data_IF_890074720279
#
_entry.id   IF_890074720279
#
_cell.length_a   1.000
_cell.length_b   1.000
_cell.length_c   1.000
_cell.angle_alpha   90.00
_cell.angle_beta   90.00
_cell.angle_gamma   90.00
#
_symmetry.space_group_name_H-M   'P 1'
#
loop_
_entity.id
_entity.type
_entity.pdbx_description
1 polymer ?
#
# COMPACT_ATOMS: atom_id res chain seq x y z
N UNK A 1 4.34 -21.58 -10.72
CA UNK A 1 5.14 -21.38 -12.17
C UNK A 1 4.78 -20.17 -12.67
N UNK A 2 4.83 -19.10 -12.29
CA UNK A 2 3.99 -17.64 -13.30
C UNK A 2 5.27 -16.66 -13.28
N UNK A 3 6.12 -16.49 -14.46
CA UNK A 3 7.36 -15.99 -14.55
C UNK A 3 6.63 -15.01 -15.83
N UNK A 4 6.32 -13.64 -15.54
CA UNK A 4 6.20 -12.64 -16.68
C UNK A 4 6.24 -11.27 -15.95
N UNK A 5 7.77 -11.01 -15.26
CA UNK A 5 8.41 -9.92 -15.00
C UNK A 5 8.60 -9.27 -16.76
N UNK A 6 8.50 -8.62 -16.86
CA UNK A 6 9.48 -7.30 -17.56
C UNK A 6 8.76 -6.11 -18.24
N UNK A 7 9.36 -5.01 -17.93
CA UNK A 7 8.90 -3.53 -18.37
C UNK A 7 7.94 -2.75 -17.49
N UNK A 8 7.79 -2.73 -16.37
CA UNK A 8 7.10 -1.85 -15.69
C UNK A 8 8.04 -1.07 -14.51
N UNK A 9 9.21 -0.65 -14.86
CA UNK A 9 10.05 -0.41 -13.67
C UNK A 9 10.18 0.64 -13.30
N UNK A 10 9.55 1.77 -13.83
CA UNK A 10 8.87 3.11 -13.64
C UNK A 10 7.52 3.09 -12.36
N UNK A 11 6.10 2.71 -12.91
CA UNK A 11 5.26 2.82 -11.99
C UNK A 11 5.09 2.26 -10.99
N UNK A 12 5.99 2.71 -10.03
CA UNK A 12 5.91 2.18 -8.47
C UNK A 12 4.54 2.47 -8.13
N UNK A 13 3.93 1.65 -7.97
CA UNK A 13 3.20 1.39 -6.54
C UNK A 13 2.77 2.77 -5.22
N UNK A 14 2.37 3.81 -6.19
CA UNK A 14 2.17 5.11 -5.19
C UNK A 14 0.74 5.42 -5.75
N UNK A 15 0.15 5.02 -6.64
CA UNK A 15 -1.41 5.90 -7.51
C UNK A 15 -1.75 4.59 -7.99
N UNK A 16 -2.40 3.69 -7.42
CA UNK A 16 -2.82 2.49 -8.29
C UNK A 16 -4.43 3.57 -8.51
N UNK A 17 -5.20 4.33 -8.07
CA UNK A 17 -6.01 5.05 -8.47
C UNK A 17 -5.43 5.84 -9.67
N UNK A 18 -4.71 6.95 -10.28
CA UNK A 18 -4.71 7.16 -11.36
C UNK A 18 -4.46 6.64 -12.28
N UNK A 19 -3.26 5.04 -11.68
CA UNK A 19 -2.82 3.96 -12.39
C UNK A 19 -4.29 3.45 -13.34
N UNK A 20 -5.16 3.06 -12.59
CA UNK A 20 -6.54 2.31 -13.01
C UNK A 20 -7.21 3.20 -13.59
N UNK A 21 -7.67 4.73 -13.17
CA UNK A 21 -8.47 5.56 -13.97
C UNK A 21 -7.73 5.66 -15.65
N UNK A 22 -6.18 6.23 -15.51
CA UNK A 22 -5.90 6.31 -16.70
C UNK A 22 -6.12 5.03 -17.60
N UNK A 23 -5.80 3.52 -17.10
CA UNK A 23 -5.65 2.51 -17.90
C UNK A 23 -7.12 2.26 -18.51
N UNK A 24 -8.71 3.46 -17.57
CA UNK A 24 -9.82 3.14 -18.17
C UNK A 24 -9.75 3.88 -19.15
N UNK A 25 -9.51 5.44 -19.38
CA UNK A 25 -9.18 6.43 -19.83
C UNK A 25 -8.82 5.63 -21.41
N UNK A 26 -7.81 5.06 -21.25
CA UNK A 26 -6.41 4.78 -22.30
C UNK A 26 -7.87 3.60 -23.07
N UNK A 27 -8.47 2.97 -22.42
CA UNK A 27 -9.23 1.67 -23.06
C UNK A 27 -10.27 2.24 -23.69
N UNK A 28 -11.04 4.08 -23.28
CA UNK A 28 -11.92 4.63 -24.30
C UNK A 28 -11.67 5.39 -25.09
N UNK A 29 -10.25 5.60 -25.51
CA UNK A 29 -9.60 6.30 -26.49
C UNK A 29 -9.76 5.03 -27.56
N UNK A 30 -10.28 5.81 -29.15
CA UNK A 30 -10.09 4.61 -30.13
C UNK A 30 -8.95 5.44 -30.70
N UNK A 31 -9.07 6.69 -30.74
CA UNK A 31 -7.64 7.81 -32.01
C UNK A 31 -6.30 7.26 -31.45
N UNK A 32 -5.47 6.71 -32.57
CA UNK A 32 -4.18 6.40 -32.55
C UNK A 32 -3.45 8.02 -31.76
N UNK A 33 -3.71 8.92 -32.11
CA UNK A 33 -3.64 10.50 -32.05
C UNK A 33 -3.84 10.81 -30.28
N UNK A 34 -4.93 10.40 -30.25
CA UNK A 34 -5.28 10.29 -28.67
C UNK A 34 -4.37 9.55 -27.88
N UNK A 35 -4.57 8.50 -28.37
CA UNK A 35 -3.66 7.52 -27.05
C UNK A 35 -2.13 7.68 -26.99
N UNK A 36 -1.90 8.38 -28.16
CA UNK A 36 -0.09 8.52 -27.98
C UNK A 36 0.22 10.37 -27.17
N UNK A 37 -0.82 10.97 -27.25
CA UNK A 37 -1.29 12.22 -25.93
C UNK A 37 -1.17 11.47 -24.90
N UNK A 38 -1.73 10.69 -24.65
CA UNK A 38 -2.04 9.95 -23.45
C UNK A 38 -0.74 9.74 -22.76
N UNK A 39 -0.06 8.86 -23.93
CA UNK A 39 1.01 7.92 -23.81
C UNK A 39 2.21 9.21 -23.28
N UNK A 40 2.32 9.58 -24.27
CA UNK A 40 3.26 11.46 -23.80
C UNK A 40 3.10 12.27 -22.83
N UNK A 41 1.68 11.87 -22.13
CA UNK A 41 1.48 13.14 -20.83
C UNK A 41 1.89 11.87 -20.12
N UNK A 42 1.85 10.85 -19.22
CA UNK A 42 1.88 10.00 -18.48
C UNK A 42 2.91 9.21 -18.57
N UNK A 43 4.12 9.79 -19.62
CA UNK A 43 5.92 8.81 -20.04
C UNK A 43 5.35 7.08 -19.84
N UNK A 44 3.99 6.82 -20.79
CA UNK A 44 3.67 5.59 -20.64
C UNK A 44 4.10 5.24 -22.01
N UNK A 45 4.76 4.10 -22.44
CA UNK A 45 4.71 3.41 -24.35
C UNK A 45 3.40 2.38 -23.89
N UNK A 46 2.54 2.75 -25.29
CA UNK A 46 1.53 2.31 -25.78
C UNK A 46 1.20 0.65 -26.14
N UNK A 47 2.48 0.25 -26.64
CA UNK A 47 2.44 -1.32 -26.77
C UNK A 47 2.36 -1.86 -25.38
N UNK A 48 3.26 -0.95 -24.05
CA UNK A 48 3.03 -1.57 -22.89
C UNK A 48 1.55 -2.40 -22.07
N UNK A 49 1.11 -0.49 -22.09
CA UNK A 49 -0.38 -0.48 -22.46
C UNK A 49 -1.62 -1.32 -22.56
N UNK A 50 -1.37 -1.70 -23.85
CA UNK A 50 -2.29 -2.58 -25.13
C UNK A 50 -1.68 -3.52 -24.57
N UNK A 51 -0.55 -4.26 -23.92
CA UNK A 51 -0.32 -5.52 -23.72
C UNK A 51 -1.10 -6.19 -22.10
N UNK A 52 -0.56 -5.35 -21.49
CA UNK A 52 -1.33 -5.33 -20.05
C UNK A 52 -2.77 -5.39 -20.12
N UNK A 53 -3.74 -4.74 -21.19
CA UNK A 53 -4.88 -4.41 -21.43
C UNK A 53 -5.29 -6.16 -21.83
N UNK A 54 -4.54 -6.67 -22.72
CA UNK A 54 -4.81 -7.52 -23.33
C UNK A 54 -4.63 -8.95 -22.36
N UNK A 55 -3.47 -8.72 -21.56
CA UNK A 55 -3.39 -9.90 -20.38
C UNK A 55 -4.92 -9.57 -19.40
N UNK A 56 -4.87 -8.42 -19.24
CA UNK A 56 -6.21 -8.59 -18.10
C UNK A 56 -7.40 -9.55 -18.87
N UNK A 57 -7.70 -8.85 -20.03
CA UNK A 57 -8.78 -10.21 -20.93
C UNK A 57 -8.17 -11.47 -20.48
N UNK A 58 -7.12 -11.75 -21.10
CA UNK A 58 -6.63 -13.33 -20.93
C UNK A 58 -7.09 -13.71 -19.88
N UNK A 59 -6.65 -13.25 -18.42
CA UNK A 59 -7.04 -13.32 -17.10
C UNK A 59 -8.31 -13.97 -16.71
N UNK A 60 -9.06 -12.55 -17.53
CA UNK A 60 -10.37 -12.65 -16.93
C UNK A 60 -11.22 -13.73 -17.92
N UNK A 61 -10.67 -14.20 -19.08
CA UNK A 61 -11.29 -15.74 -19.45
C UNK A 61 -11.27 -16.81 -19.08
N UNK A 62 -9.78 -17.40 -18.30
CA UNK A 62 -9.47 -18.13 -17.64
C UNK A 62 -10.00 -18.38 -16.41
N UNK A 63 -10.23 -17.28 -15.64
CA UNK A 63 -11.75 -17.20 -14.44
C UNK A 63 -12.94 -17.82 -14.64
N UNK A 64 -13.37 -17.07 -16.26
CA UNK A 64 -14.73 -17.31 -16.54
C UNK A 64 -15.14 -19.15 -16.38
N UNK A 65 -13.60 -19.37 -17.29
CA UNK A 65 -13.75 -21.41 -18.06
C UNK A 65 -13.47 -21.98 -16.46
N UNK A 66 -12.73 -21.18 -15.40
CA UNK A 66 -12.60 -21.92 -14.24
C UNK A 66 -14.03 -21.60 -13.52
N UNK A 67 -14.98 -21.03 -14.25
CA UNK A 67 -16.06 -20.86 -13.14
C UNK A 67 -16.15 -19.76 -12.38
N UNK A 68 -15.08 -18.79 -11.76
CA UNK A 68 -14.83 -17.81 -10.63
C UNK A 68 -15.97 -16.18 -10.74
N UNK A 69 -16.00 -16.01 -12.16
CA UNK A 69 -16.44 -14.79 -12.52
C UNK A 69 -17.55 -15.08 -13.64
N UNK A 70 -18.77 -14.38 -13.74
CA UNK A 70 -20.14 -14.78 -14.31
C UNK A 70 -19.78 -14.14 -16.15
N UNK A 71 -18.97 -13.37 -16.40
CA UNK A 71 -19.06 -12.83 -17.82
C UNK A 71 -17.15 -13.11 -18.08
N UNK A 72 -16.61 -13.39 -18.86
CA UNK A 72 -15.18 -13.03 -19.21
C UNK A 72 -14.79 -11.60 -19.59
N UNK A 73 -15.40 -10.95 -18.71
CA UNK A 73 -15.01 -9.46 -19.25
C UNK A 73 -14.28 -8.80 -17.99
N UNK A 74 -13.26 -8.63 -18.19
CA UNK A 74 -12.56 -7.78 -16.67
C UNK A 74 -12.95 -6.66 -16.45
N UNK A 75 -14.11 -5.95 -16.37
CA UNK A 75 -15.26 -4.62 -16.16
C UNK A 75 -16.07 -5.07 -16.21
N UNK A 76 -16.76 -6.59 -15.88
CA UNK A 76 -18.08 -7.48 -15.67
C UNK A 76 -18.06 -6.23 -14.07
N UNK A 77 -19.22 -5.64 -13.77
CA UNK A 77 -19.76 -5.08 -12.58
C UNK A 77 -19.72 -6.49 -11.48
N UNK A 78 -20.67 -7.38 -11.54
CA UNK A 78 -20.56 -8.04 -10.45
C UNK A 78 -19.01 -8.89 -9.91
N UNK A 79 -17.89 -9.02 -10.79
CA UNK A 79 -16.60 -9.17 -10.22
C UNK A 79 -15.85 -8.23 -9.55
N UNK A 80 -16.74 -7.00 -9.71
CA UNK A 80 -15.55 -5.24 -9.38
C UNK A 80 -16.55 -4.56 -8.47
N UNK A 81 -16.93 -5.33 -7.26
CA UNK A 81 -18.11 -4.74 -6.52
C UNK A 81 -17.10 -4.00 -5.51
N UNK A 82 -16.03 -4.43 -5.08
CA UNK A 82 -15.65 -3.41 -4.67
C UNK A 82 -14.02 -2.42 -5.11
N UNK A 83 -14.27 -2.29 -6.57
CA UNK A 83 -13.57 -1.63 -7.35
C UNK A 83 -12.75 -0.36 -6.31
N UNK A 84 -13.69 0.55 -6.01
CA UNK A 84 -12.80 1.44 -5.29
C UNK A 84 -12.54 1.54 -3.43
N UNK A 85 -12.83 0.00 -3.46
CA UNK A 85 -12.44 -0.05 -2.15
C UNK A 85 -10.80 -0.54 -1.85
N UNK A 86 -9.48 1.12 -2.11
CA UNK A 86 -8.25 0.94 -1.99
C UNK A 86 -7.22 0.32 -0.70
N UNK A 87 -8.15 0.36 -0.04
CA UNK A 87 -7.79 -0.62 1.33
C UNK A 87 -7.46 -1.89 0.73
N UNK A 88 -8.69 -2.43 0.46
CA UNK A 88 -8.78 -3.77 0.50
C UNK A 88 -8.20 -4.50 -0.73
N UNK A 89 -7.88 -3.40 -1.75
CA UNK A 89 -6.97 -3.80 -2.54
C UNK A 89 -5.12 -3.58 -2.76
N UNK A 90 -5.26 -3.10 -1.43
CA UNK A 90 -3.48 -3.23 -0.98
C UNK A 90 -3.47 -4.39 -0.11
N UNK A 91 -4.73 -4.49 0.76
CA UNK A 91 -4.66 -5.99 1.66
C UNK A 91 -4.73 -7.11 0.93
N UNK A 92 -5.14 -7.24 -0.71
CA UNK A 92 -4.91 -7.86 -1.84
C UNK A 92 -3.91 -8.06 -2.06
N UNK A 93 -3.35 -7.19 -2.63
CA UNK A 93 -1.70 -7.31 -2.91
C UNK A 93 -0.88 -7.51 -1.80
N UNK A 94 -0.81 -7.38 -0.65
CA UNK A 94 -0.26 -7.91 0.31
C UNK A 94 -0.27 -9.42 0.68
N UNK A 95 -1.51 -10.43 0.31
CA UNK A 95 -1.31 -11.35 0.22
C UNK A 95 -1.10 -12.15 -0.89
N UNK A 96 -1.23 -11.34 -2.36
CA UNK A 96 -0.66 -12.03 -3.18
C UNK A 96 1.02 -11.91 -3.60
N UNK A 97 1.74 -10.82 -2.99
CA UNK A 97 3.41 -10.69 -2.43
C UNK A 97 3.66 -11.12 -1.33
N UNK A 98 2.99 -11.95 -0.53
CA UNK A 98 3.92 -12.72 1.17
C UNK A 98 4.27 -13.63 0.13
N UNK A 99 5.40 -14.23 0.65
CA UNK A 99 6.02 -13.18 1.85
C UNK A 99 6.83 -12.20 2.04
N UNK A 100 6.85 -11.63 0.80
CA UNK A 100 8.18 -10.48 0.16
C UNK A 100 7.20 -9.04 0.74
N UNK A 101 7.83 -8.63 2.11
CA UNK A 101 7.31 -7.83 3.27
C UNK A 101 8.94 -7.26 3.76
N UNK A 102 8.35 -6.10 4.24
CA UNK A 102 9.29 -5.29 4.64
C UNK A 102 8.92 -4.25 5.88
N UNK A 103 9.77 -4.51 6.77
CA UNK A 103 8.85 -3.42 8.22
C UNK A 103 10.45 -2.05 7.87
N UNK A 104 9.85 -0.74 7.74
CA UNK A 104 10.13 0.44 7.90
C UNK A 104 10.21 0.75 9.38
N UNK A 105 11.68 0.80 9.91
CA UNK A 105 11.18 1.74 11.03
C UNK A 105 12.68 3.08 11.25
N UNK A 106 12.10 4.04 11.75
CA UNK A 106 12.40 4.75 12.41
C UNK A 106 13.82 4.83 13.02
N UNK A 107 14.66 5.84 12.72
CA UNK A 107 16.01 5.77 13.55
C UNK A 107 15.71 6.95 13.92
N UNK A 108 16.15 6.92 15.58
CA UNK A 108 16.99 8.46 15.73
C UNK A 108 18.68 8.18 16.59
N UNK A 109 19.71 8.68 15.73
CA UNK A 109 20.83 8.84 16.51
C UNK A 109 21.23 9.80 17.00
N UNK A 110 21.66 9.75 18.59
CA UNK A 110 22.65 11.37 18.97
C UNK A 110 21.51 12.35 18.59
N UNK A 111 19.70 12.03 18.57
CA UNK A 111 18.91 13.10 18.92
C UNK A 111 18.85 13.84 17.65
N UNK A 112 19.35 13.09 16.28
CA UNK A 112 19.26 13.21 14.89
C UNK A 112 18.35 12.26 14.13
N UNK A 113 17.59 12.98 13.69
CA UNK A 113 16.40 11.78 12.46
C UNK A 113 17.45 11.37 11.91
N UNK A 114 17.99 9.73 11.43
CA UNK A 114 18.46 9.46 10.41
C UNK A 114 17.56 8.33 9.06
N UNK A 115 18.12 8.40 8.30
CA UNK A 115 17.26 7.14 7.35
C UNK A 115 17.09 5.93 8.15
N UNK A 116 15.76 5.53 7.72
CA UNK A 116 14.93 4.41 8.45
C UNK A 116 15.25 3.28 7.83
N UNK A 117 15.40 2.33 8.75
CA UNK A 117 15.82 1.13 8.99
C UNK A 117 15.30 0.29 8.23
N UNK A 118 15.61 -0.01 7.14
CA UNK A 118 14.34 -1.22 6.31
C UNK A 118 15.16 -2.82 7.05
N UNK A 119 14.12 -3.03 7.42
CA UNK A 119 13.99 -4.74 8.22
C UNK A 119 13.15 -5.69 7.14
N UNK A 120 14.10 -6.67 6.29
CA UNK A 120 13.06 -7.90 5.56
C UNK A 120 13.27 -9.14 6.81
N UNK A 121 12.50 -10.42 6.26
CA UNK A 121 12.86 -11.29 6.90
C UNK A 121 14.02 -12.34 7.30
N UNK A 122 13.94 -12.51 8.79
CA UNK A 122 15.94 -12.82 8.45
C UNK A 122 16.68 -13.65 7.61
N UNK A 123 15.89 -14.66 6.75
CA UNK A 123 16.09 -14.98 5.77
C UNK A 123 16.70 -14.53 4.35
N UNK A 124 16.08 -13.35 4.52
CA UNK A 124 16.22 -12.21 3.05
C UNK A 124 17.90 -11.55 3.22
N UNK A 125 18.46 -11.33 4.66
CA UNK A 125 19.47 -10.36 5.12
C UNK A 125 19.22 -8.91 4.81
N UNK A 126 20.31 -8.50 4.54
CA UNK A 126 20.42 -6.95 4.74
C UNK A 126 19.53 -6.73 3.12
N UNK A 127 18.84 -5.62 3.56
CA UNK A 127 17.62 -4.95 1.99
C UNK A 127 17.69 -3.59 1.74
N UNK A 128 18.03 -2.80 1.20
CA UNK A 128 17.48 -1.53 0.62
C UNK A 128 16.64 -0.86 -0.40
N UNK A 129 15.99 0.52 -0.26
CA UNK A 129 15.19 0.26 -1.27
C UNK A 129 15.40 1.07 -2.20
N UNK A 130 15.15 0.91 -3.85
CA UNK A 130 16.16 1.73 -4.75
C UNK A 130 15.65 3.07 -4.78
N UNK A 131 16.44 3.89 -4.93
CA UNK A 131 15.89 5.91 -4.83
C UNK A 131 14.86 5.99 -5.75
N UNK A 132 15.37 5.53 -7.06
CA UNK A 132 14.29 5.86 -8.17
C UNK A 132 12.60 4.73 -7.51
N UNK A 133 12.20 4.31 -5.87
CA UNK A 133 11.22 3.92 -5.89
C UNK A 133 10.41 5.60 -5.31
N UNK A 134 9.51 5.54 -5.57
CA UNK A 134 8.28 6.76 -5.23
C UNK A 134 8.48 6.54 -3.68
N UNK A 135 8.81 5.07 -2.92
CA UNK A 135 9.01 5.19 -1.64
C UNK A 135 10.18 5.10 -0.76
N UNK A 136 11.57 4.91 -2.31
CA UNK A 136 12.47 5.39 -1.99
C UNK A 136 13.20 6.51 -1.23
N UNK A 137 12.89 7.34 -0.49
CA UNK A 137 12.97 8.09 0.24
C UNK A 137 11.89 8.58 1.25
N UNK A 138 10.84 7.59 1.84
CA UNK A 138 10.07 7.77 2.86
C UNK A 138 10.65 7.67 3.82
N UNK A 139 9.81 8.33 5.02
CA UNK A 139 10.26 8.49 6.35
C UNK A 139 8.72 8.59 7.00
N UNK A 140 8.69 7.25 7.73
CA UNK A 140 7.60 7.15 8.39
C UNK A 140 7.37 7.75 10.32
N UNK A 141 6.41 8.15 10.48
CA UNK A 141 7.03 8.80 12.07
C UNK A 141 6.39 7.46 12.93
N UNK A 142 5.63 6.47 12.66
CA UNK A 142 5.56 5.00 13.60
C UNK A 142 6.15 3.98 12.70
N UNK A 143 7.03 3.06 12.90
CA UNK A 143 6.80 1.85 12.24
C UNK A 143 6.31 1.16 11.24
N UNK A 144 6.47 1.10 9.75
CA UNK A 144 5.50 1.07 8.72
C UNK A 144 5.97 -0.15 8.34
N UNK A 145 4.73 -0.68 7.34
CA UNK A 145 4.66 -2.21 6.40
C UNK A 145 4.79 -1.82 5.00
N UNK A 146 5.42 -2.51 4.32
CA UNK A 146 5.90 -2.41 2.89
C UNK A 146 5.54 -4.02 2.18
N UNK A 147 4.92 -4.24 1.22
CA UNK A 147 5.46 -5.36 0.00
C UNK A 147 6.38 -4.91 -0.98
N UNK A 148 7.07 -5.99 -1.25
CA UNK A 148 7.55 -6.20 -2.54
C UNK A 148 7.38 -6.94 -3.86
N UNK A 149 7.53 -6.11 -5.15
CA UNK A 149 7.60 -7.75 -6.34
C UNK A 149 9.17 -7.95 -6.62
N UNK A 150 9.49 -6.95 -7.05
CA UNK A 150 11.16 -7.13 -7.30
C UNK A 150 12.15 -6.66 -6.70
N UNK A 151 13.27 -7.91 -6.73
CA UNK A 151 14.05 -7.85 -5.85
C UNK A 151 15.84 -8.19 -6.61
N UNK A 152 16.58 -7.22 -6.69
CA UNK A 152 18.42 -7.34 -7.32
C UNK A 152 18.99 -7.58 -6.48
N UNK A 153 20.06 -8.00 -6.98
CA UNK A 153 20.82 -7.87 -6.43
C UNK A 153 22.68 -8.01 -7.30
N UNK A 154 22.87 -6.67 -7.60
CA UNK A 154 23.91 -6.41 -8.20
C UNK A 154 25.27 -6.79 -7.55
N UNK A 155 26.42 -7.37 -8.96
CA UNK A 155 27.46 -7.74 -8.20
C UNK A 155 28.39 -7.35 -7.31
N UNK A 156 28.60 -5.86 -7.16
CA UNK A 156 29.69 -4.94 -6.27
C UNK A 156 28.30 -4.68 -5.41
N UNK A 157 27.18 -5.30 -4.72
CA UNK A 157 26.42 -4.69 -3.79
C UNK A 157 26.33 -5.47 -2.67
N UNK A 158 26.40 -4.84 -1.49
CA UNK A 158 26.73 -5.63 -0.54
C UNK A 158 25.41 -5.94 0.21
N UNK A 159 23.97 -5.35 -0.40
CA UNK A 159 22.96 -5.88 0.09
C UNK A 159 22.40 -6.08 -0.79
N UNK A 160 20.54 -6.66 -1.45
CA UNK A 160 20.02 -6.86 -2.12
C UNK A 160 18.89 -5.56 -2.29
N UNK A 161 18.74 -4.68 -3.40
CA UNK A 161 17.75 -4.02 -3.56
C UNK A 161 16.25 -4.06 -4.50
N UNK A 162 15.20 -3.84 -3.48
CA UNK A 162 14.08 -3.90 -4.05
C UNK A 162 13.50 -2.85 -4.79
N UNK A 163 13.04 -2.84 -5.83
CA UNK A 163 12.71 -2.07 -7.33
C UNK A 163 11.48 -1.48 -6.56
N UNK A 164 10.22 -1.72 -6.90
CA UNK A 164 9.42 -1.94 -6.46
C UNK A 164 8.60 -1.72 -4.91
N UNK A 165 7.93 -0.95 -4.22
CA UNK A 165 7.26 -1.13 -3.08
C UNK A 165 6.04 -0.09 -2.55
N UNK A 166 5.00 -1.52 -2.03
CA UNK A 166 3.62 -0.76 -1.25
C UNK A 166 3.65 -0.27 0.30
N UNK A 167 3.09 0.53 0.49
CA UNK A 167 2.90 0.75 1.98
C UNK A 167 1.45 0.11 1.97
N UNK A 168 1.45 -0.82 3.33
CA UNK A 168 0.57 -1.34 3.73
C UNK A 168 -0.08 -1.11 5.14
N UNK A 169 -1.25 -1.15 5.83
CA UNK A 169 -1.77 -1.66 6.77
C UNK A 169 -1.15 -2.41 7.62
N UNK A 170 -1.24 -2.68 8.98
CA UNK A 170 -0.36 -4.16 9.90
C UNK A 170 -1.84 -5.48 9.69
N UNK A 171 -2.92 -5.07 9.49
CA UNK A 171 -4.01 -5.77 9.59
C UNK A 171 -3.97 -7.06 8.49
N UNK A 172 -3.44 -6.16 7.31
CA UNK A 172 -3.20 -7.14 6.24
C UNK A 172 -2.15 -8.27 5.84
N UNK A 173 -1.23 -7.99 6.49
CA UNK A 173 0.43 -8.69 6.98
C UNK A 173 0.19 -9.53 8.13
N UNK A 174 -0.98 -9.53 9.18
CA UNK A 174 -1.12 -9.98 9.90
C UNK A 174 -2.40 -11.10 9.48
N UNK A 175 -3.13 -10.97 8.33
CA UNK A 175 -4.10 -11.64 8.14
C UNK A 175 -3.91 -12.72 7.11
N UNK A 176 -2.63 -12.32 5.96
CA UNK A 176 -2.06 -13.14 5.22
C UNK A 176 -0.55 -13.77 5.72
N UNK A 177 -0.19 -13.64 6.63
CA UNK A 177 1.05 -14.40 7.51
C UNK A 177 1.19 -15.45 7.90
N UNK A 178 1.82 -16.34 8.16
CA UNK A 178 1.92 -17.95 8.31
C UNK A 178 1.37 -18.26 9.79
N UNK A 179 1.91 -18.79 10.76
CA UNK A 179 1.35 -19.09 12.03
C UNK A 179 1.48 -17.72 12.93
N UNK A 180 0.40 -17.48 13.72
CA UNK A 180 0.18 -17.15 15.22
C UNK A 180 0.59 -17.20 15.94
N UNK A 181 1.80 -16.95 17.13
CA UNK A 181 2.23 -17.83 18.00
C UNK A 181 1.90 -16.80 19.36
N UNK A 182 0.88 -16.99 20.24
CA UNK A 182 1.28 -15.38 21.45
C UNK A 182 2.42 -15.93 22.72
N UNK A 183 3.15 -14.78 23.00
CA UNK A 183 3.47 -15.18 23.85
C UNK A 183 2.85 -15.25 25.32
N UNK A 184 3.98 -16.45 25.95
CA UNK A 184 3.28 -16.86 27.01
C UNK A 184 3.85 -15.86 28.19
N UNK A 185 4.32 -14.85 28.04
CA UNK A 185 4.50 -14.40 29.48
C UNK A 185 3.90 -12.49 28.95
N UNK A 186 3.81 -12.24 27.74
CA UNK A 186 2.59 -11.52 27.63
C UNK A 186 1.63 -11.70 26.72
N UNK A 187 0.32 -11.37 27.06
CA UNK A 187 -1.05 -11.77 26.12
C UNK A 187 -1.26 -10.68 25.08
N UNK A 188 -0.69 -9.79 25.48
CA UNK A 188 -0.85 -8.85 24.14
C UNK A 188 0.57 -8.87 23.18
N UNK A 189 1.09 -9.87 23.29
CA UNK A 189 2.67 -9.51 22.37
C UNK A 189 2.29 -10.88 21.62
N UNK A 190 2.52 -10.56 20.60
CA UNK A 190 2.17 -11.90 19.09
C UNK A 190 3.45 -11.81 18.02
N UNK A 191 3.64 -13.38 18.32
CA UNK A 191 4.92 -13.50 17.28
C UNK A 191 4.11 -14.13 16.08
N UNK A 192 4.62 -13.75 14.88
CA UNK A 192 3.89 -14.13 13.69
C UNK A 192 4.83 -14.53 12.82
N UNK A 193 5.10 -15.61 12.01
CA UNK A 193 5.75 -16.29 11.12
C UNK A 193 7.09 -15.95 11.96
N UNK A 194 7.63 -16.24 13.15
CA UNK A 194 8.41 -16.12 13.73
C UNK A 194 9.70 -14.71 13.60
N UNK A 195 9.04 -13.89 13.09
CA UNK A 195 9.95 -12.96 13.35
C UNK A 195 8.91 -11.30 13.38
N UNK A 196 7.90 -11.45 13.54
CA UNK A 196 6.73 -10.24 12.70
C UNK A 196 6.38 -10.51 14.30
N UNK A 197 6.62 -9.41 15.11
CA UNK A 197 6.61 -9.16 16.86
C UNK A 197 5.73 -7.64 16.75
N UNK A 198 4.19 -7.97 17.28
CA UNK A 198 3.39 -7.21 17.15
C UNK A 198 2.39 -6.69 18.69
N UNK A 199 2.14 -5.62 19.11
CA UNK A 199 1.36 -5.34 20.55
C UNK A 199 0.29 -5.23 20.10
N UNK A 200 -1.10 -6.43 20.13
CA UNK A 200 -2.01 -5.78 19.98
C UNK A 200 -3.54 -5.87 20.75
N UNK A 201 -4.69 -6.14 20.88
CA UNK A 201 -5.60 -7.00 20.94
C UNK A 201 -5.89 -7.95 21.20
N UNK A 202 -5.47 -9.32 22.22
CA UNK A 202 -6.00 -10.70 22.00
C UNK A 202 -7.50 -11.21 21.42
N UNK A 203 -8.20 -10.25 21.43
CA UNK A 203 -9.51 -10.01 20.66
C UNK A 203 -9.84 -10.19 19.35
N UNK A 204 -8.72 -9.29 18.99
CA UNK A 204 -8.60 -9.23 17.34
C UNK A 204 -7.33 -10.49 16.77
N UNK A 205 -6.31 -10.46 17.20
CA UNK A 205 -5.90 -11.89 17.20
C UNK A 205 -6.61 -13.05 16.82
N UNK A 206 -7.63 -13.72 17.91
CA UNK A 206 -8.53 -14.77 17.99
C UNK A 206 -9.33 -14.12 16.58
N UNK A 207 -10.20 -13.05 16.30
CA UNK A 207 -10.57 -12.91 15.14
C UNK A 207 -10.29 -13.02 14.05
N UNK A 208 -9.04 -12.67 13.62
CA UNK A 208 -8.15 -12.87 12.68
C UNK A 208 -7.61 -14.25 12.22
N UNK A 209 -7.42 -15.21 13.40
CA UNK A 209 -8.00 -16.87 13.31
C UNK A 209 -8.61 -17.06 12.67
N UNK A 210 -10.31 -16.96 13.38
CA UNK A 210 -11.28 -17.60 12.83
C UNK A 210 -11.96 -17.48 11.44
N UNK A 211 -11.09 -16.30 11.47
CA UNK A 211 -12.09 -15.35 10.07
C UNK A 211 -10.77 -16.41 8.83
N UNK A 212 -9.65 -16.35 9.32
CA UNK A 212 -8.64 -17.11 8.10
C UNK A 212 -9.24 -18.85 8.00
N UNK A 213 -9.54 -19.25 9.21
CA UNK A 213 -10.30 -20.86 8.93
C UNK A 213 -11.71 -20.82 8.39
N UNK A 214 -11.99 -19.70 8.58
CA UNK A 214 -13.76 -19.43 7.47
C UNK A 214 -13.12 -19.23 5.92
N UNK A 215 -12.08 -18.55 5.89
CA UNK A 215 -12.19 -18.49 4.75
C UNK A 215 -11.21 -19.43 3.78
N UNK A 216 -10.16 -20.07 4.45
CA UNK A 216 -9.89 -21.55 3.85
C UNK A 216 -10.95 -22.22 3.58
N UNK A 217 -11.82 -22.65 4.76
CA UNK A 217 -13.06 -23.37 4.39
C UNK A 217 -13.95 -22.80 3.18
N UNK A 218 -14.09 -21.60 3.05
CA UNK A 218 -14.99 -20.77 1.44
C UNK A 218 -13.85 -21.23 0.65
N UNK A 219 -12.26 -20.71 0.59
CA UNK A 219 -11.44 -21.19 -0.63
C UNK A 219 -11.79 -22.65 -0.77
N UNK A 220 -11.14 -23.38 -0.32
CA UNK A 220 -11.88 -24.84 -0.16
C UNK A 220 -12.66 -25.68 -0.56
N UNK A 221 -14.02 -25.18 -0.80
CA UNK A 221 -15.26 -24.94 -1.06
C UNK A 221 -15.64 -24.68 -2.95
N UNK A 222 -14.91 -23.86 -2.98
CA UNK A 222 -14.49 -23.04 -4.37
C UNK A 222 -13.63 -23.87 -5.31
N UNK A 223 -12.74 -24.50 -4.63
CA UNK A 223 -11.94 -25.44 -5.12
C UNK A 223 -12.49 -26.64 -5.86
N UNK A 224 -13.00 -27.23 -4.67
CA UNK A 224 -13.61 -28.19 -5.23
C UNK A 224 -15.40 -28.07 -5.84
N UNK A 225 -15.54 -27.11 -5.86
CA UNK A 225 -16.88 -27.22 -6.91
C UNK A 225 -16.79 -25.09 -7.33
N UNK A 226 -16.26 -25.04 -8.34
CA UNK A 226 -15.75 -23.81 -8.73
C UNK A 226 -17.33 -22.98 -9.11
N UNK A 227 -17.52 -22.02 -8.84
CA UNK A 227 -18.88 -21.30 -8.75
C UNK A 227 -18.45 -19.52 -8.58
N UNK A 228 -19.44 -18.45 -9.04
CA UNK A 228 -19.45 -17.43 -8.89
C UNK A 228 -19.51 -17.36 -7.30
N UNK A 229 -18.72 -16.09 -6.79
CA UNK A 229 -18.71 -15.65 -5.21
C UNK A 229 -20.19 -14.71 -5.16
N UNK A 230 -20.82 -15.84 -3.95
CA UNK A 230 -21.81 -14.87 -3.62
C UNK A 230 -21.60 -13.79 -2.37
N UNK A 231 -22.21 -12.51 -2.74
CA UNK A 231 -21.46 -11.62 -2.08
C UNK A 231 -22.93 -10.83 -1.17
N UNK A 232 -24.26 -11.44 -1.43
CA UNK A 232 -25.36 -11.51 -0.93
C UNK A 232 -25.20 -11.44 1.26
N UNK A 233 -24.90 -10.62 1.88
CA UNK A 233 -24.96 -10.39 3.16
C UNK A 233 -26.08 -11.79 3.68
N UNK A 234 -26.68 -11.79 3.09
CA UNK A 234 -27.81 -12.82 3.59
C UNK A 234 -27.14 -14.65 3.77
N UNK A 235 -25.95 -14.22 2.76
CA UNK A 235 -25.59 -16.10 2.88
C UNK A 235 -24.51 -16.63 3.54
N UNK A 236 -24.10 -17.06 4.11
CA UNK A 236 -22.60 -17.69 4.80
C UNK A 236 -21.41 -17.11 4.37
N UNK A 237 -21.43 -17.08 3.07
CA UNK A 237 -20.43 -16.70 2.13
C UNK A 237 -20.02 -14.94 2.14
N UNK A 238 -20.89 -14.95 1.83
CA UNK A 238 -21.14 -13.03 1.96
C UNK A 238 -21.01 -12.66 3.21
N UNK A 239 -21.02 -12.96 4.23
CA UNK A 239 -20.98 -12.55 5.63
C UNK A 239 -20.04 -12.54 5.59
N UNK A 240 -19.03 -13.55 5.54
CA UNK A 240 -17.26 -13.96 6.31
C UNK A 240 -17.02 -13.08 5.19
N UNK A 241 -17.20 -12.65 4.08
CA UNK A 241 -16.41 -11.87 2.54
C UNK A 241 -16.37 -10.18 3.09
N UNK A 242 -18.05 -9.75 3.76
CA UNK A 242 -17.99 -8.38 4.23
C UNK A 242 -17.14 -8.30 5.71
N UNK A 243 -17.37 -9.53 6.54
CA UNK A 243 -16.41 -9.28 7.62
C UNK A 243 -14.82 -9.00 7.13
N UNK A 244 -14.23 -9.68 6.02
CA UNK A 244 -12.98 -9.79 5.96
C UNK A 244 -13.04 -8.35 5.21
N UNK A 245 -13.66 -7.91 4.35
CA UNK A 245 -13.86 -6.60 3.93
C UNK A 245 -13.34 -5.63 5.01
N UNK A 246 -14.35 -4.93 5.78
CA UNK A 246 -14.70 -4.67 7.29
C UNK A 246 -13.03 -4.59 7.75
N UNK A 247 -12.40 -5.83 8.12
CA UNK A 247 -11.54 -5.96 8.49
C UNK A 247 -10.27 -5.32 8.31
N UNK A 248 -10.01 -5.82 6.79
CA UNK A 248 -8.93 -5.35 6.22
C UNK A 248 -8.96 -3.83 5.78
N UNK A 249 -10.25 -3.26 5.56
CA UNK A 249 -10.24 -1.94 4.56
C UNK A 249 -10.11 -0.88 6.09
N UNK A 250 -10.64 -1.08 7.15
CA UNK A 250 -11.27 -0.15 8.40
C UNK A 250 -9.55 -0.04 8.99
N UNK A 251 -8.60 -0.01 8.64
CA UNK A 251 -6.86 0.37 9.33
C UNK A 251 -6.66 1.35 8.35
N UNK A 252 -6.11 2.49 9.29
CA UNK A 252 -5.74 3.59 8.73
C UNK A 252 -4.42 3.35 7.99
N UNK A 253 -3.50 3.67 6.77
CA UNK A 253 -2.51 3.78 6.79
C UNK A 253 -1.86 4.16 7.18
N UNK A 254 -0.13 4.14 7.63
CA UNK A 254 0.30 4.57 8.44
C UNK A 254 1.02 5.74 7.48
N UNK A 255 1.03 7.19 8.74
CA UNK A 255 1.48 8.32 8.19
C UNK A 255 2.61 8.54 7.95
N UNK A 256 3.27 8.91 6.67
CA UNK A 256 4.77 8.66 5.70
C UNK A 256 4.64 9.90 5.21
N UNK A 257 6.16 10.56 5.77
CA UNK A 257 6.43 11.79 5.12
C UNK A 257 7.81 11.50 4.06
N UNK A 258 7.61 11.97 2.85
CA UNK A 258 8.89 12.24 1.86
C UNK A 258 9.27 13.61 2.74
N UNK A 259 10.36 12.91 2.65
CA UNK A 259 11.33 14.39 3.07
C UNK A 259 11.26 15.30 1.74
N UNK A 260 10.53 16.59 2.04
CA UNK A 260 11.04 17.94 0.98
C UNK A 260 12.54 18.25 0.90
N UNK A 261 13.49 18.10 -0.02
CA UNK A 261 14.69 19.15 0.93
C UNK A 261 14.39 20.47 0.95
N UNK A 262 15.43 20.98 1.85
CA UNK A 262 14.92 22.67 2.16
C UNK A 262 15.08 23.64 1.14
N UNK A 263 15.05 23.13 0.31
CA UNK A 263 15.41 23.76 -1.55
C UNK A 263 15.18 23.64 -2.60
N UNK A 264 13.83 22.93 -2.23
CA UNK A 264 12.18 22.63 -2.85
C UNK A 264 11.73 24.05 -2.87
N UNK A 265 11.28 24.37 -3.96
CA UNK A 265 10.03 25.95 -3.83
C UNK A 265 9.65 25.60 -3.06
N UNK A 266 8.58 26.15 -1.87
CA UNK A 266 7.25 26.57 -1.78
C UNK A 266 5.91 26.93 -3.27
N UNK A 267 5.51 25.73 -3.33
CA UNK A 267 4.51 25.93 -4.43
C UNK A 267 3.65 26.69 -3.55
N UNK A 268 3.14 27.86 -4.03
CA UNK A 268 2.29 29.29 -4.08
C UNK A 268 1.28 29.00 -3.02
N UNK A 269 1.05 28.63 -1.72
CA UNK A 269 -0.67 28.89 -1.48
C UNK A 269 -0.58 30.21 -1.93
N UNK A 270 -1.99 30.08 -2.76
CA UNK A 270 -2.71 31.37 -2.70
C UNK A 270 -3.70 31.77 -2.05
N UNK A 271 -3.12 33.13 -1.39
CA UNK A 271 -4.47 33.24 -0.57
C UNK A 271 -5.47 33.81 -1.00
N UNK A 272 -6.57 33.20 -1.06
CA UNK A 272 -8.26 33.88 -1.46
C UNK A 272 -7.89 35.22 -1.45
N UNK A 273 -8.32 36.29 -2.31
CA UNK A 273 -8.80 37.11 -2.72
C UNK A 273 -9.72 37.76 -1.91
N UNK A 274 -9.43 39.00 -1.21
CA UNK A 274 -10.25 39.34 0.04
C UNK A 274 -10.01 41.14 0.79
N UNK A 275 -9.81 41.84 0.02
CA UNK A 275 -10.20 43.33 0.29
C UNK A 275 -9.05 44.11 1.15
N UNK A 276 -8.78 44.96 0.38
CA UNK A 276 -8.82 46.48 1.19
C UNK A 276 -7.72 47.30 1.93
N UNK A 277 -6.69 47.79 1.67
CA UNK A 277 -6.09 48.91 1.19
C UNK A 277 -5.91 49.72 2.48
N UNK A 278 -5.35 50.17 3.82
CA UNK A 278 -4.71 51.20 4.01
C UNK A 278 -4.22 51.38 5.89
N UNK A 279 -2.84 51.61 5.70
CA UNK A 279 -2.01 52.33 6.90
C UNK A 279 -2.38 51.97 8.13
N UNK A 280 -1.35 51.67 8.88
CA UNK A 280 -0.57 52.79 9.91
C UNK A 280 0.72 52.24 10.38
N UNK A 281 1.84 52.98 10.20
CA UNK A 281 2.68 52.40 10.73
C UNK A 281 2.53 52.90 12.43
N UNK A 282 3.79 52.25 13.29
CA UNK A 282 3.97 53.22 14.75
C UNK A 282 3.27 52.33 15.51
N UNK A 283 3.63 51.06 16.21
CA UNK A 283 3.95 50.88 17.54
C UNK A 283 4.88 50.21 18.05
N UNK A 284 5.81 50.83 17.95
CA UNK A 284 7.37 50.26 19.00
C UNK A 284 7.19 50.68 20.49
N UNK A 285 6.53 49.81 20.98
CA UNK A 285 6.53 49.75 22.45
C UNK A 285 6.26 48.77 23.10
N UNK A 286 6.60 48.80 24.45
CA UNK A 286 5.92 47.64 25.52
C UNK A 286 5.77 45.97 25.17
N UNK A 287 6.68 45.55 25.93
CA UNK A 287 6.97 44.75 26.53
C UNK A 287 7.98 43.92 27.28
N UNK A 288 9.09 44.32 27.61
CA UNK A 288 10.21 43.95 28.30
C UNK A 288 10.02 44.10 29.67
N UNK A 289 9.35 43.52 30.49
CA UNK A 289 8.67 42.84 31.99
C UNK A 289 8.61 41.89 32.34
N UNK A 290 9.64 40.99 32.12
CA UNK A 290 10.09 40.39 34.07
C UNK A 290 11.32 40.11 34.09
N UNK A 291 11.83 40.09 35.23
CA UNK A 291 13.25 39.36 35.76
C UNK A 291 14.10 39.39 35.62
N UNK A 292 14.67 40.94 36.53
CA UNK A 292 15.80 40.88 37.24
C UNK A 292 15.87 41.65 38.13
N UNK A 293 15.59 41.27 39.42
CA UNK A 293 16.40 41.91 40.53
C UNK A 293 15.95 41.10 41.79
N UNK A 294 17.03 39.89 42.10
CA UNK A 294 17.61 39.76 43.65
C UNK A 294 18.50 40.51 43.87
N UNK A 295 17.93 41.02 45.34
CA UNK A 295 18.96 41.74 46.60
C UNK A 295 18.28 42.79 46.95
N UNK A 296 17.38 42.87 47.85
CA UNK A 296 18.16 42.75 49.72
C UNK A 296 17.11 41.98 50.58
#
# INVERSE_FOLDING_TARGET
MLVITFQLNQMIIMLFCPAYYAFQNFRQLTSAAERRRFCEEYFIRDNVVSEIIRLMGDYARLLHEHKYIATPSPTDPGANINMNNFPLFRAILCGALFPNILKLVPQVMDGRVCRPKVRARPSEGDISINPKSVNGNVWPADPAWMVYFTKTRMDNSMCSTVLDTTIIPLRPVLFFSGSIQSNLIDSTVFTVDNWIKVQANPVLFQLIRDLRVCLDDILESKFRCPSVTNWDPSSTEGRVLHTVVNLLANELVPTVQTQRHPWEPKINERPSSGDGMQSSQSKLTALQLDNQKQGV
#
